data_IF_809299049380
#
_entry.id   IF_809299049380
#
_cell.length_a   1.000
_cell.length_b   1.000
_cell.length_c   1.000
_cell.angle_alpha   90.00
_cell.angle_beta   90.00
_cell.angle_gamma   90.00
#
_symmetry.space_group_name_H-M   'P 1'
#
loop_
_entity.id
_entity.type
_entity.pdbx_description
1 polymer ?
#
# COMPACT_ATOMS: atom_id res chain seq x y z
N UNK A 1 13.54 -13.78 14.21
CA UNK A 1 11.61 -14.01 14.64
C UNK A 1 11.05 -12.85 13.79
N UNK A 2 11.28 -11.76 14.37
CA UNK A 2 10.44 -10.22 13.51
C UNK A 2 10.65 -10.48 12.12
N UNK A 3 11.75 -10.15 11.48
CA UNK A 3 12.18 -10.36 9.60
C UNK A 3 11.07 -11.59 9.22
N UNK A 4 10.90 -12.71 9.98
CA UNK A 4 10.05 -14.09 9.32
C UNK A 4 8.83 -13.53 8.98
N UNK A 5 8.18 -12.89 9.98
CA UNK A 5 6.98 -12.33 10.57
C UNK A 5 6.79 -11.49 9.20
N UNK A 6 7.23 -10.57 9.00
CA UNK A 6 7.04 -9.50 8.07
C UNK A 6 7.36 -10.35 6.89
N UNK A 7 8.16 -10.95 6.08
CA UNK A 7 8.17 -12.17 5.15
C UNK A 7 6.59 -12.71 5.09
N UNK A 8 6.23 -13.41 5.69
CA UNK A 8 5.10 -14.45 5.84
C UNK A 8 3.79 -13.42 5.57
N UNK A 9 3.98 -12.37 6.62
CA UNK A 9 2.65 -11.44 6.10
C UNK A 9 2.67 -10.65 4.79
N UNK A 10 3.68 -10.40 3.87
CA UNK A 10 3.65 -10.13 2.87
C UNK A 10 3.33 -10.63 1.72
N UNK A 11 4.17 -12.43 1.85
CA UNK A 11 3.69 -13.46 1.07
C UNK A 11 1.72 -13.68 1.33
N UNK A 12 1.10 -13.41 2.35
CA UNK A 12 -0.19 -13.47 2.43
C UNK A 12 -0.67 -12.65 1.89
N UNK A 13 -0.39 -11.16 1.87
CA UNK A 13 -0.85 -9.98 1.25
C UNK A 13 -0.86 -10.53 0.00
N UNK A 14 0.27 -10.64 -0.54
CA UNK A 14 0.30 -10.86 -2.22
C UNK A 14 -0.81 -12.11 -2.64
N UNK A 15 -0.64 -13.21 -1.80
CA UNK A 15 -1.45 -14.33 -2.24
C UNK A 15 -2.74 -13.97 -2.14
N UNK A 16 -3.70 -12.95 -0.71
CA UNK A 16 -4.74 -12.50 -0.91
C UNK A 16 -5.17 -11.73 -1.88
N UNK A 17 -4.06 -11.01 -2.06
CA UNK A 17 -4.44 -9.57 -3.60
C UNK A 17 -4.79 -10.52 -4.85
N UNK A 18 -3.55 -11.22 -5.14
CA UNK A 18 -3.87 -12.83 -6.63
C UNK A 18 -5.24 -13.34 -6.26
N UNK A 19 -5.52 -13.82 -5.04
CA UNK A 19 -6.74 -14.85 -5.03
C UNK A 19 -7.97 -13.61 -5.37
N UNK A 20 -8.09 -12.35 -4.59
CA UNK A 20 -9.62 -12.12 -4.47
C UNK A 20 -9.23 -11.01 -5.57
N UNK A 21 -8.17 -10.77 -6.64
CA UNK A 21 -8.46 -9.79 -7.99
C UNK A 21 -8.90 -11.11 -9.16
N UNK A 22 -8.30 -11.99 -9.38
CA UNK A 22 -8.52 -13.47 -9.53
C UNK A 22 -10.55 -13.46 -9.24
N UNK A 23 -10.94 -14.24 -8.37
CA UNK A 23 -12.38 -14.15 -8.04
C UNK A 23 -12.94 -13.03 -8.35
N UNK A 24 -12.95 -11.80 -8.44
CA UNK A 24 -13.37 -11.00 -8.98
C UNK A 24 -13.40 -11.02 -10.75
N UNK A 25 -12.22 -10.72 -11.27
CA UNK A 25 -12.84 -11.60 -12.83
C UNK A 25 -13.15 -12.50 -13.19
N UNK A 26 -13.12 -13.60 -12.51
CA UNK A 26 -14.13 -14.75 -12.56
C UNK A 26 -15.14 -14.36 -12.55
N UNK A 27 -15.82 -14.03 -11.54
CA UNK A 27 -17.36 -13.46 -11.61
C UNK A 27 -17.38 -12.40 -11.96
N UNK A 28 -16.70 -11.88 -13.18
CA UNK A 28 -16.99 -10.48 -13.82
C UNK A 28 -17.67 -8.98 -13.38
N UNK A 29 -16.85 -9.24 -12.19
CA UNK A 29 -17.28 -8.05 -11.05
C UNK A 29 -16.27 -7.01 -11.50
N UNK A 30 -16.94 -5.35 -11.16
CA UNK A 30 -15.59 -5.03 -10.89
C UNK A 30 -14.41 -4.91 -10.17
N UNK A 31 -13.33 -4.87 -10.24
CA UNK A 31 -12.26 -4.62 -9.12
C UNK A 31 -12.06 -3.76 -8.13
N UNK A 32 -12.26 -3.53 -7.18
CA UNK A 32 -12.11 -2.56 -6.22
C UNK A 32 -11.27 -1.85 -5.52
N UNK A 33 -10.12 -2.35 -6.68
CA UNK A 33 -8.69 -1.35 -6.55
C UNK A 33 -8.54 -0.61 -8.14
N UNK A 34 -8.07 0.51 -7.85
CA UNK A 34 -7.41 0.84 -9.28
C UNK A 34 -7.34 -0.03 -10.33
N UNK A 35 -7.88 -0.37 -11.40
CA UNK A 35 -7.65 -1.29 -12.43
C UNK A 35 -6.50 -0.85 -13.46
N UNK A 36 -6.20 0.59 -13.74
CA UNK A 36 -5.38 0.77 -14.21
C UNK A 36 -3.90 1.27 -13.65
N UNK A 37 -2.65 1.23 -14.94
CA UNK A 37 -1.33 1.59 -14.49
C UNK A 37 -1.23 2.93 -13.84
N UNK A 38 -2.00 4.22 -14.07
CA UNK A 38 -1.94 5.48 -13.33
C UNK A 38 -2.37 5.08 -12.23
N UNK A 39 -3.18 4.33 -11.95
CA UNK A 39 -3.65 3.99 -10.13
C UNK A 39 -2.85 3.41 -9.47
N UNK A 40 -2.12 2.12 -10.13
CA UNK A 40 -0.93 1.26 -9.45
C UNK A 40 0.31 2.48 -9.23
N UNK A 41 0.74 3.14 -10.41
CA UNK A 41 1.61 4.48 -9.86
C UNK A 41 1.10 5.22 -9.38
N UNK A 42 0.39 5.69 -8.81
CA UNK A 42 -0.30 6.57 -7.74
C UNK A 42 -0.01 5.59 -6.52
N UNK A 43 -0.29 4.75 -6.27
CA UNK A 43 -0.34 4.52 -5.03
C UNK A 43 1.69 4.00 -4.84
N UNK A 44 2.26 3.42 -5.82
CA UNK A 44 3.70 3.35 -5.72
C UNK A 44 4.43 4.86 -5.34
N UNK A 45 3.92 5.51 -6.01
CA UNK A 45 4.05 7.06 -5.75
C UNK A 45 3.96 7.67 -4.37
N UNK A 46 3.08 7.42 -3.60
CA UNK A 46 2.72 8.04 -2.30
C UNK A 46 3.64 7.07 -1.15
N UNK A 47 4.15 5.74 -1.49
CA UNK A 47 4.43 4.88 -0.61
C UNK A 47 6.23 5.58 -0.97
N UNK A 48 6.57 5.92 -1.65
CA UNK A 48 8.15 6.71 -2.39
C UNK A 48 8.04 7.90 -1.68
N UNK A 49 7.11 8.53 -1.74
CA UNK A 49 7.48 10.02 -1.47
C UNK A 49 7.30 10.41 0.13
N UNK A 50 6.54 8.95 0.93
CA UNK A 50 6.54 9.00 1.95
C UNK A 50 7.98 8.48 2.75
N UNK A 51 8.61 7.66 2.12
CA UNK A 51 9.89 6.74 2.35
C UNK A 51 10.74 7.86 2.27
N UNK A 52 10.71 9.00 1.02
CA UNK A 52 11.96 10.23 0.77
C UNK A 52 11.57 10.94 1.71
N UNK A 53 10.55 11.71 2.28
CA UNK A 53 10.11 12.52 3.02
C UNK A 53 10.42 12.12 4.84
N UNK A 54 10.57 10.85 4.53
CA UNK A 54 11.19 10.52 5.78
C UNK A 54 12.57 10.17 6.19
N UNK A 55 12.97 9.80 5.07
CA UNK A 55 14.70 9.93 4.93
C UNK A 55 15.18 10.99 4.83
N UNK A 56 14.49 12.30 4.51
CA UNK A 56 15.19 13.45 4.31
C UNK A 56 15.05 14.34 5.55
N UNK A 57 14.16 13.76 6.80
CA UNK A 57 13.66 14.25 7.90
C UNK A 57 13.14 15.48 7.91
N UNK A 58 12.15 15.84 6.81
CA UNK A 58 11.78 16.70 6.34
C UNK A 58 9.65 16.56 7.17
N UNK A 59 9.28 17.74 7.86
CA UNK A 59 7.80 17.39 8.43
C UNK A 59 7.56 17.93 9.49
N UNK A 60 6.35 17.90 9.64
CA UNK A 60 5.98 19.18 10.80
C UNK A 60 4.54 17.85 11.15
N UNK A 61 4.84 17.99 12.51
CA UNK A 61 3.38 17.31 13.45
C UNK A 61 2.52 18.51 13.47
N UNK A 62 1.85 17.56 12.43
CA UNK A 62 0.45 18.36 12.76
C UNK A 62 -0.41 18.06 13.84
N UNK A 63 -0.45 17.44 14.72
CA UNK A 63 -0.87 17.04 16.00
C UNK A 63 -0.55 17.44 16.80
N UNK A 64 0.64 17.47 16.85
CA UNK A 64 1.55 18.48 18.05
C UNK A 64 1.51 19.93 17.40
N UNK A 65 0.99 20.34 16.03
CA UNK A 65 1.24 21.94 15.65
C UNK A 65 -0.84 21.93 15.40
N UNK A 66 -1.18 21.51 15.84
CA UNK A 66 -3.11 22.00 16.16
C UNK A 66 -2.93 21.53 17.53
N UNK A 67 -2.19 21.28 18.36
CA UNK A 67 -2.13 20.99 20.16
C UNK A 67 -2.97 20.27 20.70
N UNK A 68 -2.69 19.16 20.00
CA UNK A 68 -4.06 17.83 20.66
C UNK A 68 -2.41 16.95 21.24
#
# INVERSE_FOLDING_TARGET
>A
MLESMTTQLAVFALATGVLTGGLFRMLSIPIPAPPELPGLLGIVGIFLGYKLVEALGIGIDLVEALGF
#
